data_IF_684725731490
#
_entry.id   IF_684725731490
#
_cell.length_a   1.000
_cell.length_b   1.000
_cell.length_c   1.000
_cell.angle_alpha   90.00
_cell.angle_beta   90.00
_cell.angle_gamma   90.00
#
_symmetry.space_group_name_H-M   'P 1'
#
loop_
_entity.id
_entity.type
_entity.pdbx_description
1 polymer ?
#
# COMPACT_ATOMS: atom_id res chain seq x y z
N UNK A 1 0.79 22.21 -13.92
CA UNK A 1 1.21 21.20 -12.54
C UNK A 1 2.02 20.31 -13.10
N UNK A 2 1.06 18.92 -13.73
CA UNK A 2 1.78 17.85 -14.49
C UNK A 2 2.72 18.40 -15.91
N UNK A 3 2.17 19.16 -16.63
CA UNK A 3 2.80 19.44 -18.25
C UNK A 3 4.53 20.35 -18.07
N UNK A 4 4.36 20.97 -16.33
CA UNK A 4 5.51 21.09 -15.73
C UNK A 4 6.76 20.55 -14.98
N UNK A 5 6.26 19.23 -15.28
CA UNK A 5 6.84 17.62 -14.95
C UNK A 5 6.73 17.75 -13.01
N UNK A 6 5.89 18.46 -12.58
CA UNK A 6 5.79 18.28 -11.17
C UNK A 6 5.06 16.61 -11.05
N UNK A 7 5.99 16.23 -10.18
CA UNK A 7 5.37 15.26 -9.50
C UNK A 7 4.46 15.19 -8.16
N UNK A 8 3.23 14.42 -8.02
CA UNK A 8 2.46 13.95 -6.91
C UNK A 8 2.60 13.40 -6.07
N UNK A 9 2.32 13.41 -4.67
CA UNK A 9 1.81 12.72 -3.66
C UNK A 9 0.46 12.49 -2.66
N UNK A 10 0.02 11.58 -2.51
CA UNK A 10 -1.25 11.18 -1.66
C UNK A 10 -0.40 10.38 -0.43
N UNK A 11 -1.80 11.00 0.03
CA UNK A 11 -1.48 10.07 1.49
C UNK A 11 -3.35 9.66 1.80
N UNK A 12 -3.49 8.45 2.63
CA UNK A 12 -4.52 7.99 3.51
C UNK A 12 -4.12 8.39 4.97
N UNK A 13 -5.24 9.18 5.70
CA UNK A 13 -5.28 9.48 6.77
C UNK A 13 -6.56 8.98 7.95
N UNK A 14 -6.25 9.34 8.69
CA UNK A 14 -7.52 8.80 9.69
C UNK A 14 -8.85 9.26 9.12
N UNK A 15 -9.12 10.00 7.99
CA UNK A 15 -10.46 10.88 7.77
C UNK A 15 -11.24 9.61 6.71
N UNK A 16 -11.01 9.53 5.41
CA UNK A 16 -11.26 8.46 4.97
C UNK A 16 -11.66 6.91 5.43
N UNK A 17 -12.65 6.84 5.74
CA UNK A 17 -13.13 5.55 5.69
C UNK A 17 -14.17 4.81 4.48
N UNK A 18 -14.88 3.94 5.14
CA UNK A 18 -15.80 3.21 4.13
C UNK A 18 -16.54 4.01 3.54
N UNK A 19 -16.20 4.01 2.12
CA UNK A 19 -16.60 3.05 1.29
C UNK A 19 -15.03 3.48 0.89
N UNK A 20 -14.42 4.31 0.96
CA UNK A 20 -12.83 4.26 0.45
C UNK A 20 -11.82 3.29 0.95
N UNK A 21 -10.69 3.25 -0.12
CA UNK A 21 -9.72 2.50 0.82
C UNK A 21 -8.74 2.84 2.12
N UNK A 22 -8.71 2.12 3.56
CA UNK A 22 -7.88 3.06 4.51
C UNK A 22 -6.93 2.23 5.23
N UNK A 23 -6.30 3.38 5.84
CA UNK A 23 -4.91 2.22 6.65
C UNK A 23 -5.89 1.12 7.75
N UNK A 24 -7.05 1.45 8.04
CA UNK A 24 -7.43 0.60 9.36
C UNK A 24 -7.68 -0.62 9.10
N UNK A 25 -7.41 -1.59 10.55
CA UNK A 25 -7.14 -2.79 10.77
C UNK A 25 -8.27 -3.59 10.50
N UNK A 26 -9.15 -2.89 11.02
CA UNK A 26 -10.97 -3.41 10.42
C UNK A 26 -11.69 -3.28 9.18
N UNK A 27 -10.64 -2.96 8.35
CA UNK A 27 -10.62 -3.04 6.78
C UNK A 27 -10.30 -4.48 5.90
N UNK A 28 -11.35 -4.56 4.86
CA UNK A 28 -10.13 -5.84 3.81
C UNK A 28 -9.16 -5.32 3.19
N UNK A 29 -7.96 -6.10 4.11
CA UNK A 29 -6.43 -5.85 3.80
C UNK A 29 -6.45 -5.66 2.07
N UNK A 30 -7.35 -5.80 1.33
CA UNK A 30 -6.85 -6.02 -0.09
C UNK A 30 -6.90 -4.18 -0.65
N UNK A 31 -7.60 -3.62 0.55
CA UNK A 31 -7.94 -2.12 -0.20
C UNK A 31 -6.14 -1.77 -0.47
N UNK A 32 -5.18 -1.97 0.91
CA UNK A 32 -4.28 -1.80 0.45
C UNK A 32 -3.44 -1.58 -0.82
N UNK A 33 -3.32 -3.40 -1.43
CA UNK A 33 -3.48 -3.17 -2.71
C UNK A 33 -3.79 -2.72 -3.74
N UNK A 34 -5.05 -2.41 -3.46
CA UNK A 34 -5.56 -1.27 -4.60
C UNK A 34 -6.04 0.24 -4.65
N UNK A 35 -5.45 0.42 -3.73
CA UNK A 35 -4.82 1.34 -3.52
C UNK A 35 -3.64 2.35 -4.24
N UNK A 36 -2.61 0.93 -4.73
CA UNK A 36 -1.73 1.27 -5.32
C UNK A 36 -2.20 0.91 -6.92
N UNK A 37 -2.95 0.62 -7.28
CA UNK A 37 -3.34 0.50 -8.62
C UNK A 37 -4.40 2.14 -8.43
N UNK A 38 -5.14 2.70 -7.54
CA UNK A 38 -5.69 3.91 -7.81
C UNK A 38 -4.95 4.93 -8.50
N UNK A 39 -3.77 4.54 -7.62
CA UNK A 39 -2.27 5.76 -7.79
C UNK A 39 -1.79 5.35 -9.05
N UNK A 40 -1.71 4.49 -9.55
CA UNK A 40 -1.37 4.40 -11.36
C UNK A 40 -2.35 4.98 -11.81
N UNK A 41 -3.59 4.46 -11.89
CA UNK A 41 -5.21 5.06 -13.07
C UNK A 41 -5.02 6.93 -12.33
N UNK A 42 -4.51 7.48 -11.17
CA UNK A 42 -4.98 8.73 -11.74
C UNK A 42 -3.49 9.42 -12.09
N UNK A 43 -2.64 8.46 -12.22
CA UNK A 43 -0.64 9.20 -12.67
C UNK A 43 -0.57 9.94 -11.29
N UNK A 44 -0.54 9.38 -10.36
CA UNK A 44 0.17 10.29 -8.80
C UNK A 44 1.29 9.01 -8.84
N UNK A 45 2.57 9.87 -8.38
CA UNK A 45 4.03 9.82 -8.45
C UNK A 45 4.42 8.79 -7.34
N UNK A 46 3.81 8.56 -6.42
CA UNK A 46 3.81 8.38 -4.98
C UNK A 46 2.96 8.34 -3.90
N UNK A 47 2.98 7.50 -3.07
CA UNK A 47 2.00 6.99 -1.93
C UNK A 47 2.92 7.77 -0.39
N UNK A 48 2.40 8.00 0.91
CA UNK A 48 3.00 8.60 1.72
C UNK A 48 1.86 7.87 2.73
N UNK A 49 2.65 7.47 3.75
CA UNK A 49 1.77 6.82 4.87
C UNK A 49 3.40 7.51 6.56
N UNK A 50 1.96 8.67 7.27
CA UNK A 50 2.17 9.44 8.12
C UNK A 50 2.87 8.53 9.15
N UNK A 51 3.22 7.37 9.56
CA UNK A 51 3.38 6.66 10.56
C UNK A 51 3.39 5.20 10.40
N UNK A 52 4.84 4.06 10.16
CA UNK A 52 4.26 2.74 10.31
C UNK A 52 4.69 1.92 11.67
N UNK A 53 5.01 2.34 12.89
CA UNK A 53 5.71 2.17 14.17
C UNK A 53 4.85 2.85 15.17
N UNK A 54 3.49 3.08 14.71
CA UNK A 54 3.06 4.07 16.22
C UNK A 54 2.26 2.94 16.65
N UNK A 55 3.04 2.26 17.42
CA UNK A 55 2.24 1.26 18.52
C UNK A 55 1.99 1.56 20.12
N UNK A 56 2.26 2.39 20.48
CA UNK A 56 2.15 3.67 21.72
C UNK A 56 1.86 4.98 22.00
N UNK A 57 0.99 5.91 22.69
CA UNK A 57 0.75 6.75 22.43
C UNK A 57 0.68 7.56 24.13
N UNK A 58 2.00 7.87 23.80
CA UNK A 58 2.20 8.79 25.63
C UNK A 58 0.79 9.50 26.13
N UNK A 59 0.54 9.93 25.15
CA UNK A 59 -0.59 11.08 25.92
C UNK A 59 -1.51 10.03 26.48
N UNK A 60 -2.16 8.79 25.69
CA UNK A 60 -2.79 7.85 25.98
C UNK A 60 -2.69 7.00 27.47
N UNK A 61 -1.29 6.20 27.17
CA UNK A 61 -0.73 5.69 28.25
C UNK A 61 0.94 6.22 29.23
N UNK A 62 0.25 7.68 30.09
CA UNK A 62 1.39 7.75 30.50
C UNK A 62 2.31 7.19 31.35
N UNK A 63 3.23 6.72 31.27
CA UNK A 63 4.11 6.00 32.59
C UNK A 63 4.24 4.41 32.24
N UNK A 64 2.98 3.73 30.52
CA UNK A 64 2.77 2.71 30.73
C UNK A 64 2.95 2.47 29.58
N UNK A 65 2.63 1.16 28.20
CA UNK A 65 3.09 0.90 26.95
C UNK A 65 1.65 -0.01 27.03
N UNK A 66 1.14 0.83 25.25
CA UNK A 66 -0.21 0.15 24.77
C UNK A 66 0.67 -1.56 24.38
N UNK A 67 -0.02 -2.13 24.99
CA UNK A 67 -0.21 -3.69 23.56
C UNK A 67 -0.52 -3.22 22.41
N UNK A 68 -0.11 -3.08 21.58
CA UNK A 68 -0.63 -3.48 20.07
C UNK A 68 -1.69 -4.06 19.52
N UNK A 69 -1.52 -5.51 19.98
CA UNK A 69 -1.86 -6.83 20.11
C UNK A 69 -3.43 -7.02 20.54
N UNK A 70 -3.35 -6.45 21.86
CA UNK A 70 -4.45 -6.18 22.44
C UNK A 70 -5.38 -5.04 22.78
N UNK A 71 -4.87 -3.83 22.13
CA UNK A 71 -5.37 -2.75 21.97
C UNK A 71 -5.21 -2.29 20.46
N UNK A 72 -5.70 -2.71 19.52
CA UNK A 72 -5.56 -1.90 18.16
C UNK A 72 -5.71 -0.40 17.91
N UNK A 73 -6.29 0.29 18.78
CA UNK A 73 -6.90 1.68 18.71
C UNK A 73 -5.20 2.26 18.62
N UNK A 74 -5.32 3.53 17.65
CA UNK A 74 -4.25 4.62 17.55
C UNK A 74 -5.17 5.43 17.79
N UNK A 75 -4.54 5.65 19.13
CA UNK A 75 -4.80 7.12 20.40
C UNK A 75 -3.99 8.39 19.79
N UNK A 76 -4.88 9.27 19.62
CA UNK A 76 -3.81 10.61 19.25
C UNK A 76 -2.99 11.06 20.19
N UNK A 77 -1.92 11.76 19.60
CA UNK A 77 -0.46 11.98 20.34
C UNK A 77 -0.51 12.86 20.83
N UNK A 78 0.05 13.62 22.44
CA UNK A 78 0.26 14.99 22.47
C UNK A 78 -0.52 15.03 23.98
N UNK A 79 -1.12 16.00 24.34
CA UNK A 79 -1.30 16.53 26.08
C UNK A 79 -2.22 15.01 26.82
N UNK A 80 -1.65 14.87 27.38
CA UNK A 80 -1.94 13.79 27.95
C UNK A 80 -4.03 13.99 28.17
N UNK A 81 -4.29 12.75 28.10
CA UNK A 81 -6.09 13.02 28.63
C UNK A 81 -5.60 11.69 29.48
N UNK A 82 -6.91 11.87 30.57
CA UNK A 82 -7.49 10.72 31.52
C UNK A 82 -8.24 9.68 30.62
N UNK A 83 -7.98 8.66 30.85
CA UNK A 83 -8.21 7.33 29.98
C UNK A 83 -9.62 7.33 29.38
N UNK A 84 -10.90 7.86 30.11
CA UNK A 84 -11.62 8.10 29.55
C UNK A 84 -12.31 9.19 28.59
N UNK A 85 -11.33 10.08 28.04
CA UNK A 85 -11.26 11.61 27.48
C UNK A 85 -10.53 10.90 26.44
N UNK A 86 -10.03 9.80 26.13
CA UNK A 86 -8.79 9.86 24.76
C UNK A 86 -9.76 9.97 23.57
N UNK A 87 -9.06 10.49 22.98
CA UNK A 87 -9.28 10.67 21.37
C UNK A 87 -8.77 9.51 20.57
N UNK A 88 -8.91 9.36 19.66
CA UNK A 88 -8.60 8.39 18.58
C UNK A 88 -8.69 8.79 17.29
N UNK A 89 -7.55 7.85 16.74
CA UNK A 89 -7.53 8.25 14.46
C UNK A 89 -8.30 6.98 13.92
N UNK A 90 -8.23 5.63 14.98
CA UNK A 90 -8.73 4.52 14.08
C UNK A 90 -8.18 3.06 14.50
N UNK A 91 -8.62 2.17 14.43
CA UNK A 91 -8.08 0.93 14.86
C UNK A 91 -6.46 0.45 13.71
N UNK A 92 -5.35 0.44 13.79
CA UNK A 92 -4.22 -0.05 13.33
C UNK A 92 -4.18 1.39 12.61
N UNK A 93 -4.34 2.27 12.27
CA UNK A 93 -3.62 3.75 12.14
C UNK A 93 -2.49 4.04 12.19
N UNK A 94 -1.42 3.79 11.28
CA UNK A 94 0.31 4.37 11.82
C UNK A 94 0.62 2.65 12.19
N UNK A 95 0.25 2.06 11.92
CA UNK A 95 0.45 0.63 12.68
C UNK A 95 0.78 -0.25 11.50
N UNK A 96 1.77 -0.63 10.88
CA UNK A 96 1.75 -1.52 9.89
C UNK A 96 3.15 -2.58 10.03
N UNK A 97 4.09 -2.67 11.12
CA UNK A 97 4.84 -2.96 11.41
C UNK A 97 4.48 -3.71 13.04
N UNK A 98 4.69 -4.49 13.41
CA UNK A 98 3.98 -4.27 15.31
C UNK A 98 5.53 -5.16 16.39
N UNK A 99 5.60 -4.34 17.28
CA UNK A 99 7.09 -4.86 18.06
C UNK A 99 6.97 -6.66 18.13
N UNK A 100 8.14 -7.17 18.50
CA UNK A 100 8.31 -8.83 19.04
C UNK A 100 6.95 -8.66 20.07
N UNK A 101 6.21 -10.11 19.88
CA UNK A 101 4.92 -10.02 21.19
C UNK A 101 5.39 -10.21 22.51
N UNK A 102 6.99 -10.69 22.88
CA UNK A 102 7.82 -10.32 24.10
C UNK A 102 7.67 -9.45 24.47
N UNK A 103 7.73 -8.25 23.74
CA UNK A 103 8.01 -6.44 23.87
C UNK A 103 6.69 -5.80 23.54
N UNK A 104 5.37 -6.50 23.44
CA UNK A 104 4.12 -6.20 22.81
C UNK A 104 3.79 -4.29 24.24
N UNK A 105 4.05 -5.27 25.33
CA UNK A 105 3.58 -4.29 26.49
C UNK A 105 4.93 -3.78 27.03
N UNK A 106 6.03 -3.52 26.95
CA UNK A 106 7.33 -3.56 27.05
C UNK A 106 8.05 -4.43 27.70
N UNK A 107 9.56 -4.83 27.75
CA UNK A 107 10.04 -5.70 28.50
C UNK A 107 11.19 -4.78 29.28
N UNK A 108 11.61 -5.83 30.36
CA UNK A 108 12.93 -5.51 31.27
C UNK A 108 14.40 -6.00 30.53
N UNK A 109 13.52 -6.48 29.75
CA UNK A 109 15.14 -7.89 29.26
C UNK A 109 15.40 -7.29 27.86
N UNK A 110 16.05 -6.90 27.23
CA UNK A 110 16.39 -7.24 25.50
C UNK A 110 15.69 -8.16 25.13
N UNK A 111 15.26 -8.12 23.77
CA UNK A 111 14.28 -8.89 22.91
C UNK A 111 14.99 -8.96 21.69
N UNK A 112 15.65 -9.83 21.59
CA UNK A 112 16.33 -10.10 19.87
C UNK A 112 15.47 -10.50 18.85
N UNK A 113 14.35 -10.61 18.88
CA UNK A 113 13.49 -10.85 18.11
C UNK A 113 13.31 -9.80 16.90
N UNK A 114 13.08 -10.16 15.85
CA UNK A 114 12.51 -8.79 14.99
C UNK A 114 10.87 -8.15 15.06
N UNK A 115 10.69 -7.23 14.13
CA UNK A 115 9.46 -6.85 14.45
C UNK A 115 8.67 -7.54 13.73
N UNK A 116 7.37 -7.62 13.69
CA UNK A 116 6.38 -8.67 13.40
C UNK A 116 5.60 -7.80 12.21
N UNK A 117 5.46 -8.71 10.54
CA UNK A 117 4.89 -8.20 9.47
C UNK A 117 2.87 -8.19 9.82
N UNK A 118 2.83 -7.19 9.08
CA UNK A 118 1.19 -7.77 8.94
C UNK A 118 1.07 -7.58 7.69
N UNK A 119 -0.65 -8.24 7.42
CA UNK A 119 -1.52 -8.64 6.28
C UNK A 119 -1.44 -7.40 5.72
N UNK A 120 -2.08 -6.16 6.14
CA UNK A 120 -1.80 -4.79 5.19
C UNK A 120 -0.39 -4.26 4.83
N UNK A 121 0.44 -4.54 5.67
CA UNK A 121 2.12 -4.33 4.89
C UNK A 121 2.31 -5.00 3.81
N UNK A 122 2.14 -6.41 3.92
CA UNK A 122 2.30 -7.17 2.65
C UNK A 122 1.54 -6.99 1.57
N UNK A 123 0.32 -6.97 1.92
CA UNK A 123 -0.53 -6.13 0.53
C UNK A 123 -0.32 -4.79 0.38
N UNK A 124 0.62 -4.07 1.01
CA UNK A 124 1.12 -2.54 0.25
C UNK A 124 2.87 -2.80 -0.08
N UNK A 125 3.09 -4.06 0.09
CA UNK A 125 4.72 -4.54 -0.68
C UNK A 125 4.16 -4.79 -1.71
N UNK A 126 3.03 -5.74 -2.28
CA UNK A 126 2.62 -6.06 -3.36
C UNK A 126 1.84 -5.27 -4.03
N UNK A 127 1.21 -4.37 -3.97
CA UNK A 127 0.51 -3.23 -4.82
C UNK A 127 1.76 -2.61 -4.81
N UNK A 128 3.28 -2.67 -4.05
CA UNK A 128 4.22 -1.28 -4.57
C UNK A 128 4.78 -1.98 -5.78
N UNK A 129 5.05 -3.58 -5.67
CA UNK A 129 5.87 -4.75 -7.26
C UNK A 129 4.52 -4.24 -8.18
N UNK A 130 3.24 -4.45 -7.95
CA UNK A 130 2.72 -4.33 -8.92
C UNK A 130 2.98 -2.81 -9.95
N UNK A 131 2.99 -1.73 -9.41
CA UNK A 131 3.62 -0.54 -9.96
C UNK A 131 4.80 -0.42 -10.22
N UNK A 132 5.80 -1.42 -9.49
CA UNK A 132 6.51 -1.95 -10.77
C UNK A 132 6.38 -2.63 -11.88
N UNK A 133 5.56 -3.61 -12.07
CA UNK A 133 5.55 -3.87 -13.24
C UNK A 133 4.86 -3.43 -14.27
N UNK A 134 4.27 -2.11 -13.99
CA UNK A 134 3.28 -0.93 -14.35
C UNK A 134 4.86 -0.30 -15.36
N UNK A 135 5.23 0.31 -14.54
CA UNK A 135 6.56 1.46 -14.82
C UNK A 135 7.50 0.30 -15.68
N UNK A 136 7.59 -1.02 -15.60
CA UNK A 136 8.42 -1.75 -16.51
C UNK A 136 7.93 -2.11 -17.54
N UNK A 137 6.59 -2.69 -17.54
CA UNK A 137 5.87 -2.21 -18.61
C UNK A 137 5.80 -0.93 -20.06
N UNK A 138 5.81 0.22 -19.27
CA UNK A 138 5.65 1.45 -19.74
C UNK A 138 7.50 1.79 -20.34
N UNK A 139 7.90 1.51 -20.07
CA UNK A 139 9.28 1.51 -20.08
C UNK A 139 9.93 0.64 -21.48
N UNK A 140 9.56 -0.57 -21.36
CA UNK A 140 9.77 -1.66 -22.06
C UNK A 140 9.01 -1.29 -23.68
N UNK A 141 7.56 -0.66 -23.68
CA UNK A 141 7.00 -0.24 -24.65
C UNK A 141 7.40 1.06 -25.57
N UNK A 142 7.77 2.02 -24.16
CA UNK A 142 8.80 2.74 -24.86
C UNK A 142 10.47 2.55 -25.80
N UNK A 143 10.79 1.55 -24.84
CA UNK A 143 12.67 0.73 -25.89
C UNK A 143 12.40 0.23 -27.01
N UNK A 144 10.78 -0.68 -27.08
CA UNK A 144 10.99 -1.39 -28.16
C UNK A 144 10.13 -1.15 -29.24
N UNK A 145 9.36 0.03 -29.23
CA UNK A 145 8.31 0.76 -29.97
C UNK A 145 8.50 0.45 -31.76
N UNK A 146 9.96 0.57 -32.10
CA UNK A 146 10.33 0.59 -33.49
C UNK A 146 10.57 -0.77 -33.56
N UNK A 147 10.87 -1.73 -32.89
CA UNK A 147 10.99 -3.55 -33.06
C UNK A 147 10.09 -4.67 -32.59
N UNK A 148 8.79 -4.05 -32.72
CA UNK A 148 7.61 -4.93 -32.08
C UNK A 148 6.15 -4.23 -32.82
N UNK A 149 5.79 -5.53 -33.44
CA UNK A 149 4.88 -5.15 -34.29
C UNK A 149 3.41 -4.35 -33.76
N UNK A 150 3.05 -3.40 -34.78
CA UNK A 150 1.87 -2.72 -33.86
C UNK A 150 0.79 -2.83 -33.54
N UNK A 151 0.03 -4.19 -33.52
CA UNK A 151 -0.95 -4.84 -32.73
C UNK A 151 -0.33 -5.49 -31.22
N UNK A 152 1.25 -5.99 -30.92
CA UNK A 152 1.70 -6.03 -29.49
C UNK A 152 1.47 -4.64 -28.83
N UNK A 153 2.42 -3.48 -29.71
CA UNK A 153 1.99 -2.64 -28.89
C UNK A 153 0.95 -1.37 -28.39
N UNK A 154 -0.11 -2.29 -29.55
CA UNK A 154 -1.36 -1.67 -28.58
C UNK A 154 -1.86 -2.06 -27.63
N UNK A 155 -1.69 -3.71 -27.49
CA UNK A 155 -2.29 -4.72 -26.40
C UNK A 155 -1.17 -4.26 -25.06
N UNK A 156 -0.23 -4.15 -25.55
CA UNK A 156 1.06 -3.59 -24.54
C UNK A 156 0.53 -2.67 -23.81
N UNK A 157 0.15 -1.72 -24.17
CA UNK A 157 -0.12 -0.10 -24.03
C UNK A 157 -1.49 -0.22 -23.40
N UNK A 158 -2.54 -1.20 -23.95
CA UNK A 158 -3.87 -1.43 -22.80
C UNK A 158 -3.95 -1.87 -21.77
N UNK A 159 -2.27 -2.74 -21.17
CA UNK A 159 -2.50 -3.52 -20.09
C UNK A 159 -1.98 -2.13 -18.96
N UNK A 160 -1.66 -0.75 -19.84
CA UNK A 160 -1.43 0.46 -18.45
C UNK A 160 -2.75 1.09 -18.45
N UNK A 161 -3.63 0.48 -18.78
CA UNK A 161 -4.97 0.85 -18.22
C UNK A 161 -5.50 0.25 -17.57
N UNK A 162 -6.26 0.87 -15.99
CA UNK A 162 -6.45 0.56 -14.91
C UNK A 162 -8.23 -0.61 -15.43
N UNK A 163 -8.25 -1.45 -15.55
CA UNK A 163 -9.84 -2.07 -15.77
C UNK A 163 -10.62 -1.88 -14.67
N UNK A 164 -11.78 -1.42 -14.41
CA UNK A 164 -12.69 -0.99 -13.82
C UNK A 164 -13.20 -1.96 -12.63
N UNK A 165 -13.35 -3.70 -13.02
CA UNK A 165 -12.99 -4.60 -12.23
C UNK A 165 -11.98 -3.89 -11.14
N UNK A 166 -10.65 -4.02 -11.28
CA UNK A 166 -9.91 -3.19 -10.20
C UNK A 166 -10.39 -2.39 -9.62
N UNK A 167 -10.45 -0.81 -9.99
CA UNK A 167 -11.44 0.42 -9.70
C UNK A 167 -11.96 1.38 -10.63
N UNK A 168 -13.18 1.51 -10.55
CA UNK A 168 -13.79 2.14 -11.09
C UNK A 168 -13.88 3.88 -10.64
N UNK A 169 -14.12 3.30 -8.94
CA UNK A 169 -13.52 4.61 -8.51
C UNK A 169 -12.97 4.30 -7.17
N UNK A 170 -12.92 6.25 -6.48
CA UNK A 170 -12.44 5.64 -5.04
C UNK A 170 -13.03 5.08 -4.22
N UNK A 171 -14.24 4.87 -4.79
CA UNK A 171 -15.33 4.16 -3.82
C UNK A 171 -15.98 2.54 -4.44
N UNK A 172 -15.65 2.71 -5.55
CA UNK A 172 -16.14 1.26 -6.11
C UNK A 172 -14.71 0.44 -6.94
N UNK A 173 -14.55 -0.29 -6.02
CA UNK A 173 -13.19 -0.88 -6.39
C UNK A 173 -13.25 -2.68 -5.87
N UNK A 174 -13.06 -3.36 -6.10
CA UNK A 174 -12.13 -4.64 -6.38
C UNK A 174 -12.17 -5.01 -4.51
N UNK A 175 -13.02 -5.70 -4.29
CA UNK A 175 -13.31 -6.50 -3.00
C UNK A 175 -12.53 -7.60 -2.78
N UNK A 176 -12.54 -8.48 -3.41
CA UNK A 176 -11.08 -9.72 -4.05
C UNK A 176 -9.98 -9.77 -4.59
N UNK A 177 -8.96 -10.45 -4.32
CA UNK A 177 -7.49 -9.96 -5.05
C UNK A 177 -7.86 -10.73 -6.67
N UNK A 178 -8.70 -11.23 -7.52
CA UNK A 178 -8.95 -11.88 -8.39
C UNK A 178 -8.49 -11.15 -9.91
N UNK A 179 -9.28 -9.87 -9.81
CA UNK A 179 -9.06 -9.16 -11.03
C UNK A 179 -7.66 -8.28 -10.82
N UNK A 180 -6.76 -8.09 -9.47
CA UNK A 180 -5.41 -7.19 -9.41
C UNK A 180 -4.85 -8.92 -10.02
N UNK A 181 -4.73 -10.05 -9.69
CA UNK A 181 -4.09 -11.02 -9.98
C UNK A 181 -3.37 -11.11 -11.55
N UNK A 182 -4.84 -11.71 -11.93
CA UNK A 182 -4.88 -11.82 -13.48
C UNK A 182 -4.39 -10.47 -14.20
N UNK A 183 -4.59 -9.42 -13.41
CA UNK A 183 -4.20 -8.03 -14.43
C UNK A 183 -2.51 -7.86 -14.20
N UNK A 184 -1.82 -8.26 -13.26
CA UNK A 184 -0.40 -8.39 -13.06
C UNK A 184 0.03 -10.07 -13.93
N UNK A 185 -0.45 -10.71 -13.81
CA UNK A 185 -0.60 -11.90 -14.83
C UNK A 185 0.29 -11.59 -16.52
N UNK A 186 -1.12 -10.93 -16.61
CA UNK A 186 -1.28 -10.53 -18.11
C UNK A 186 0.52 -9.09 -18.49
N UNK A 187 0.49 -8.20 -17.23
CA UNK A 187 1.46 -7.45 -17.48
C UNK A 187 2.63 -8.35 -17.46
N UNK A 188 3.05 -9.63 -16.55
CA UNK A 188 4.49 -9.87 -16.66
C UNK A 188 4.44 -10.77 -17.96
N UNK A 189 3.72 -11.09 -18.34
CA UNK A 189 3.64 -11.72 -19.62
C UNK A 189 4.06 -11.10 -20.74
N UNK A 190 3.03 -9.91 -21.22
CA UNK A 190 3.77 -8.78 -21.86
C UNK A 190 5.02 -8.71 -21.93
N UNK A 191 5.27 -8.25 -20.43
CA UNK A 191 7.04 -7.77 -20.52
C UNK A 191 7.91 -8.48 -20.75
N UNK A 192 7.88 -10.48 -20.52
CA UNK A 192 8.97 -11.00 -21.16
C UNK A 192 9.05 -11.08 -22.62
N UNK A 193 7.28 -10.95 -23.34
CA UNK A 193 7.75 -10.71 -24.74
C UNK A 193 7.94 -9.71 -25.13
N UNK A 194 7.97 -8.38 -24.68
CA UNK A 194 8.62 -7.38 -24.94
C UNK A 194 10.12 -7.16 -24.74
N UNK A 195 10.80 -7.74 -23.73
CA UNK A 195 12.15 -7.69 -23.07
C UNK A 195 12.62 -9.22 -22.97
N UNK A 196 12.63 -10.24 -24.39
CA UNK A 196 13.61 -11.36 -24.38
C UNK A 196 14.27 -12.06 -22.99
N UNK A 197 14.74 -12.68 -22.17
CA UNK A 197 15.95 -12.73 -21.52
C UNK A 197 17.13 -12.84 -22.68
N UNK A 198 17.82 -12.27 -21.92
CA UNK A 198 19.33 -12.58 -22.59
C UNK A 198 19.79 -13.58 -22.80
N UNK A 199 20.79 -14.43 -23.71
CA UNK A 199 20.87 -15.57 -24.14
C UNK A 199 21.99 -15.34 -23.07
N UNK A 200 22.19 -15.43 -22.33
CA UNK A 200 23.33 -15.95 -21.15
C UNK A 200 24.52 -16.82 -21.92
N UNK A 201 25.55 -15.81 -22.60
CA UNK A 201 26.83 -16.14 -23.54
C UNK A 201 27.35 -17.18 -22.09
#
# INVERSE_FOLDING_TARGET
RRKKGERFWWYVCCGPKAPFCTLFIDHPAIEMRTWLWQTWQRKISGILIWETTYWTSDAAFPGSLQNPYEDPMAYVAGVAKPAEKRSYWGNGDGRFVYPPEAAAAGSKTPVPDGPVSCIRWEMLRDGIEDLDYLNILDRAIRENRLAVDEKVLAEAKSLLTVPPEITKSMQEFATGPEPILERREAVAKMIEQLVPPRKRN
#
